data_IF_329055619317
#
_entry.id   IF_329055619317
#
_cell.length_a   1.000
_cell.length_b   1.000
_cell.length_c   1.000
_cell.angle_alpha   90.00
_cell.angle_beta   90.00
_cell.angle_gamma   90.00
#
_symmetry.space_group_name_H-M   'P 1'
#
loop_
_entity.id
_entity.type
_entity.pdbx_description
1 polymer ?
#
# COMPACT_ATOMS: atom_id res chain seq x y z
N UNK A 1 22.14 5.24 39.74
CA UNK A 1 22.30 4.20 38.67
C UNK A 1 23.52 3.74 38.56
N UNK A 2 24.06 2.65 38.52
CA UNK A 2 25.49 2.20 37.97
C UNK A 2 25.61 2.31 36.85
N UNK A 3 26.08 3.04 36.50
CA UNK A 3 26.71 2.84 34.63
C UNK A 3 27.95 1.77 34.47
N UNK A 4 26.68 1.06 33.74
CA UNK A 4 27.99 -0.60 33.60
C UNK A 4 28.79 0.26 32.40
N UNK A 5 30.10 -0.32 33.49
CA UNK A 5 31.78 -0.28 32.46
C UNK A 5 31.21 -0.81 30.59
N UNK A 6 29.95 -1.28 29.99
CA UNK A 6 29.88 -1.32 28.96
C UNK A 6 29.08 -0.40 28.38
N UNK A 7 28.73 0.73 28.76
CA UNK A 7 27.25 1.51 27.85
C UNK A 7 28.08 1.96 27.24
N UNK A 8 29.54 2.49 26.84
CA UNK A 8 29.71 2.89 25.61
C UNK A 8 29.27 2.74 24.69
N UNK A 9 29.25 0.87 24.42
CA UNK A 9 29.20 0.54 22.76
C UNK A 9 27.71 1.27 22.74
N UNK A 10 26.48 1.62 23.46
CA UNK A 10 25.38 2.66 23.04
C UNK A 10 26.00 4.29 21.86
N UNK A 11 27.29 4.39 22.13
CA UNK A 11 27.51 5.79 21.12
C UNK A 11 27.79 5.39 20.12
N UNK A 12 28.19 3.38 19.35
CA UNK A 12 27.92 3.48 18.50
C UNK A 12 27.16 3.50 17.35
N UNK A 13 25.29 3.84 17.89
CA UNK A 13 24.07 3.45 17.52
C UNK A 13 24.17 4.62 16.50
N UNK A 14 24.27 4.67 15.45
CA UNK A 14 24.09 5.58 14.53
C UNK A 14 22.18 6.87 14.60
N UNK A 15 22.24 8.01 14.67
CA UNK A 15 21.20 8.68 14.50
C UNK A 15 20.29 8.38 13.03
N UNK A 16 18.89 8.34 13.09
CA UNK A 16 18.20 7.56 11.67
C UNK A 16 17.33 8.11 11.69
N UNK A 17 16.86 9.29 11.95
CA UNK A 17 15.81 10.31 11.64
C UNK A 17 15.58 11.24 10.42
N UNK A 18 14.56 10.54 9.74
CA UNK A 18 13.36 10.86 8.91
C UNK A 18 13.75 12.94 8.56
N UNK A 19 13.72 13.19 7.64
CA UNK A 19 13.40 14.55 7.62
C UNK A 19 12.10 14.99 8.19
N UNK A 20 11.86 16.17 8.91
CA UNK A 20 10.80 17.11 9.57
C UNK A 20 9.78 17.33 8.04
N UNK A 21 8.54 17.20 8.50
CA UNK A 21 8.03 18.07 7.18
C UNK A 21 7.67 17.50 6.01
N UNK A 22 8.15 16.17 6.11
CA UNK A 22 8.34 15.15 4.92
C UNK A 22 7.30 14.19 4.81
N UNK A 23 6.31 13.77 4.07
CA UNK A 23 5.23 12.36 3.80
C UNK A 23 6.54 10.81 3.89
N UNK A 24 6.11 10.31 4.93
CA UNK A 24 7.14 8.84 5.04
C UNK A 24 6.07 8.17 4.04
N UNK A 25 6.67 7.20 3.32
CA UNK A 25 6.26 6.23 2.87
C UNK A 25 6.90 5.21 2.99
N UNK A 26 7.02 4.20 4.20
CA UNK A 26 6.94 2.87 3.97
C UNK A 26 6.59 1.92 2.94
N UNK A 27 7.56 1.41 2.11
CA UNK A 27 7.35 0.68 1.18
C UNK A 27 7.79 -0.70 1.69
N UNK A 28 6.90 -2.00 1.60
CA UNK A 28 7.74 -3.47 1.79
C UNK A 28 7.74 -4.43 0.29
N UNK A 29 8.34 -5.33 0.56
CA UNK A 29 8.33 -6.46 -0.62
C UNK A 29 8.38 -7.79 -0.52
N UNK A 30 7.90 -8.58 -0.85
CA UNK A 30 7.93 -9.95 -0.69
C UNK A 30 8.93 -10.60 -0.86
N UNK A 31 9.87 -10.92 0.13
CA UNK A 31 11.27 -11.67 -0.09
C UNK A 31 11.12 -13.29 -0.82
N UNK A 32 11.54 -13.25 -2.11
CA UNK A 32 11.31 -14.77 -3.10
C UNK A 32 9.75 -14.70 -3.28
N UNK A 33 9.17 -13.58 -3.52
CA UNK A 33 7.74 -15.08 -4.17
C UNK A 33 7.65 -15.11 -4.98
N UNK A 34 8.18 -15.11 -6.11
CA UNK A 34 8.34 -16.04 -7.08
C UNK A 34 8.36 -17.44 -6.95
N UNK A 35 9.30 -17.66 -5.71
CA UNK A 35 9.35 -19.08 -5.29
C UNK A 35 8.23 -19.62 -4.51
N UNK A 36 7.87 -18.87 -3.70
CA UNK A 36 6.37 -18.86 -2.67
C UNK A 36 5.10 -19.39 -3.61
N UNK A 37 5.27 -18.58 -5.12
CA UNK A 37 3.82 -18.64 -5.84
C UNK A 37 3.74 -19.75 -6.45
N UNK A 38 4.90 -20.79 -6.38
CA UNK A 38 5.04 -21.63 -7.18
C UNK A 38 5.15 -22.90 -6.25
N UNK A 39 5.53 -22.76 -4.96
CA UNK A 39 5.93 -23.60 -4.07
C UNK A 39 4.28 -23.95 -3.64
N UNK A 40 3.02 -22.91 -3.47
CA UNK A 40 1.83 -22.79 -3.11
C UNK A 40 0.71 -22.89 -4.49
N UNK A 41 1.57 -22.74 -5.42
CA UNK A 41 0.45 -23.30 -6.52
C UNK A 41 -0.57 -22.00 -6.70
N UNK A 42 -0.16 -20.55 -6.80
CA UNK A 42 -0.69 -19.26 -7.01
C UNK A 42 -1.39 -19.23 -8.08
N UNK A 43 -2.67 -19.18 -8.69
CA UNK A 43 -3.55 -18.95 -9.61
C UNK A 43 -1.90 -17.62 -10.49
N UNK A 44 -2.62 -18.28 -12.12
CA UNK A 44 -1.98 -16.93 -12.77
C UNK A 44 -2.38 -16.60 -13.58
N UNK A 45 -2.81 -15.64 -14.08
CA UNK A 45 -2.01 -14.02 -13.67
C UNK A 45 -1.86 -13.69 -12.36
N UNK A 46 -3.28 -14.02 -11.33
CA UNK A 46 -3.83 -13.56 -10.25
C UNK A 46 -3.91 -14.42 -8.76
N UNK A 47 -3.47 -14.95 -8.33
CA UNK A 47 -4.22 -15.40 -6.67
C UNK A 47 -4.90 -14.68 -6.13
N UNK A 48 -6.60 -14.47 -5.81
CA UNK A 48 -7.42 -13.58 -5.15
C UNK A 48 -7.14 -13.71 -3.89
N UNK A 49 -6.46 -15.00 -3.31
CA UNK A 49 -6.48 -15.40 -1.88
C UNK A 49 -5.14 -14.96 -1.35
N UNK A 50 -4.49 -15.11 -2.10
CA UNK A 50 -2.77 -14.41 -2.15
C UNK A 50 -3.11 -12.88 -1.82
N UNK A 51 -3.46 -12.34 -2.49
CA UNK A 51 -3.77 -10.63 -2.46
C UNK A 51 -4.67 -10.40 -1.02
N UNK A 52 -5.98 -10.98 -0.93
CA UNK A 52 -6.57 -10.94 0.26
C UNK A 52 -5.93 -10.83 1.44
N UNK A 53 -4.49 -12.50 1.90
CA UNK A 53 -4.23 -12.38 3.03
C UNK A 53 -3.09 -11.13 2.90
N UNK A 54 -2.87 -10.50 1.71
CA UNK A 54 -1.70 -9.07 2.15
C UNK A 54 -2.68 -8.15 2.26
N UNK A 55 -3.79 -8.21 1.81
CA UNK A 55 -4.73 -6.78 2.10
C UNK A 55 -5.09 -6.83 3.56
N UNK A 56 -5.64 -8.64 4.44
CA UNK A 56 -5.86 -8.40 5.51
C UNK A 56 -4.87 -7.99 6.30
N UNK A 57 -3.23 -8.05 6.19
CA UNK A 57 -1.91 -7.59 6.74
C UNK A 57 -2.13 -6.40 6.79
N UNK A 58 -2.25 -5.50 6.07
CA UNK A 58 -2.10 -4.18 5.48
C UNK A 58 -3.51 -3.58 6.36
N UNK A 59 -4.65 -4.30 6.25
CA UNK A 59 -5.56 -3.78 7.38
C UNK A 59 -5.46 -4.00 8.34
N UNK A 60 -4.68 -4.77 9.40
CA UNK A 60 -4.05 -4.46 10.70
C UNK A 60 -2.96 -3.42 10.90
N UNK A 61 -2.60 -3.48 10.08
CA UNK A 61 -0.73 -2.55 10.04
C UNK A 61 -1.72 -1.21 9.83
N UNK A 62 -2.47 -0.68 9.59
CA UNK A 62 -3.60 0.79 9.24
C UNK A 62 -4.17 0.90 10.55
N UNK A 63 -4.58 -0.47 11.07
CA UNK A 63 -5.26 -0.35 12.43
C UNK A 63 -4.22 -0.37 13.87
N UNK A 64 -3.56 -0.91 13.79
CA UNK A 64 -2.35 -0.96 14.72
C UNK A 64 -1.88 0.21 14.96
N UNK A 65 -1.44 1.35 14.05
CA UNK A 65 -0.83 2.49 13.57
C UNK A 65 -2.00 3.99 13.13
N UNK A 66 -2.47 4.08 14.06
CA UNK A 66 -2.89 5.58 13.98
C UNK A 66 -2.68 6.88 12.98
N UNK A 67 -1.42 6.45 12.75
CA UNK A 67 -0.44 7.70 11.86
C UNK A 67 -0.66 7.43 10.33
N UNK A 68 -0.79 6.37 10.31
CA UNK A 68 -1.09 6.08 8.86
C UNK A 68 -1.91 6.60 8.19
N UNK A 69 -2.05 7.35 7.08
CA UNK A 69 -3.22 7.97 6.34
C UNK A 69 -3.77 6.87 5.28
N UNK A 70 -3.24 6.79 4.47
CA UNK A 70 -3.18 5.51 3.29
C UNK A 70 -1.98 4.49 3.49
N UNK A 71 -2.81 3.49 3.20
CA UNK A 71 -1.89 2.14 2.55
C UNK A 71 -2.33 1.85 1.03
N UNK A 72 -1.15 0.94 0.03
CA UNK A 72 -1.66 0.97 -1.11
C UNK A 72 -0.29 -0.41 -1.32
N UNK A 73 -1.39 -1.46 -2.16
CA UNK A 73 -0.73 -2.50 -2.44
C UNK A 73 -1.07 -3.07 -3.87
N UNK A 74 -0.43 -3.69 -4.22
CA UNK A 74 -0.34 -4.50 -5.68
C UNK A 74 1.11 -5.49 -5.84
N UNK A 75 0.33 -7.16 -6.17
CA UNK A 75 1.31 -8.09 -6.36
C UNK A 75 1.67 -8.27 -4.70
N UNK A 76 3.28 -8.68 -4.52
CA UNK A 76 3.64 -8.66 -3.36
C UNK A 76 4.45 -7.36 -2.44
N UNK A 77 3.89 -6.08 -2.82
CA UNK A 77 4.33 -5.03 -2.34
C UNK A 77 3.18 -4.42 -1.59
N UNK A 78 3.31 -3.61 -0.53
CA UNK A 78 2.11 -2.58 0.08
C UNK A 78 3.21 -1.05 0.41
N UNK A 79 2.86 -0.48 0.34
CA UNK A 79 3.40 0.87 0.23
C UNK A 79 2.39 1.40 1.73
N UNK A 80 2.76 2.01 2.84
CA UNK A 80 2.45 2.40 3.83
C UNK A 80 2.96 3.95 4.10
N UNK A 81 1.61 5.36 3.84
CA UNK A 81 1.97 6.72 4.05
C UNK A 81 1.67 7.22 5.49
N UNK A 82 2.66 7.67 5.86
CA UNK A 82 3.02 8.44 7.64
C UNK A 82 2.38 10.01 6.69
N UNK A 83 1.46 10.31 7.52
CA UNK A 83 1.57 12.09 7.69
C UNK A 83 2.91 12.66 7.63
N UNK A 84 3.02 14.07 7.12
CA UNK A 84 4.38 15.08 7.17
C UNK A 84 4.17 15.33 8.67
N UNK A 85 3.30 15.22 9.53
CA UNK A 85 3.59 15.74 10.76
C UNK A 85 3.74 14.73 11.53
N UNK A 86 3.92 13.74 11.12
CA UNK A 86 4.04 12.20 12.05
C UNK A 86 5.34 12.37 12.84
N UNK A 87 5.03 11.99 14.15
CA UNK A 87 6.39 12.21 15.00
C UNK A 87 6.36 10.65 15.89
N UNK A 88 6.09 9.67 15.39
CA UNK A 88 5.74 8.05 15.62
C UNK A 88 7.22 7.87 15.72
N UNK A 89 7.73 7.39 16.98
CA UNK A 89 9.00 6.86 16.77
C UNK A 89 10.29 7.70 16.64
N UNK A 90 9.80 9.39 17.19
CA UNK A 90 10.93 10.68 16.87
C UNK A 90 11.36 10.61 15.24
N UNK A 91 10.49 9.78 14.42
CA UNK A 91 10.42 9.60 12.98
C UNK A 91 12.20 8.90 12.68
N UNK A 92 12.11 7.80 13.72
CA UNK A 92 13.42 7.10 13.44
C UNK A 92 12.99 6.32 12.19
N UNK A 93 13.61 5.72 11.00
CA UNK A 93 13.72 5.68 10.07
C UNK A 93 13.60 3.29 10.33
N UNK A 94 14.75 3.26 11.11
CA UNK A 94 15.38 1.79 11.61
C UNK A 94 13.37 1.27 12.48
N UNK A 95 13.09 2.34 13.23
CA UNK A 95 12.01 2.11 14.37
C UNK A 95 10.61 1.80 12.84
N UNK A 96 10.50 2.95 12.43
CA UNK A 96 9.11 2.54 11.05
C UNK A 96 9.09 1.63 10.86
N UNK A 97 10.58 1.33 9.95
CA UNK A 97 10.87 -0.16 8.72
C UNK A 97 10.31 -1.35 9.58
N UNK A 98 11.22 -0.99 10.75
CA UNK A 98 10.89 -2.66 11.51
C UNK A 98 9.73 -2.98 11.89
N UNK A 99 8.81 -2.06 12.12
CA UNK A 99 7.49 -1.97 12.98
C UNK A 99 6.46 -2.13 11.75
N UNK A 100 6.65 -1.70 10.69
CA UNK A 100 5.64 -2.15 9.57
C UNK A 100 5.95 -3.72 9.35
N UNK A 101 7.19 -3.97 9.13
CA UNK A 101 7.87 -5.22 8.56
C UNK A 101 7.52 -5.98 9.34
N UNK A 102 7.44 -6.02 10.85
CA UNK A 102 7.36 -7.43 11.48
C UNK A 102 5.92 -7.31 11.60
N UNK A 103 4.57 -5.96 12.13
CA UNK A 103 3.69 -6.24 12.15
C UNK A 103 2.81 -7.06 10.82
N UNK A 104 3.67 -6.68 9.77
CA UNK A 104 2.57 -6.50 8.43
C UNK A 104 2.84 -8.29 8.31
N UNK A 105 4.11 -8.89 9.05
CA UNK A 105 4.73 -10.66 9.08
C UNK A 105 3.90 -11.20 9.29
N UNK A 106 4.09 -10.77 10.85
CA UNK A 106 2.98 -11.69 11.97
C UNK A 106 1.32 -11.76 11.22
N UNK A 107 1.05 -10.60 11.06
CA UNK A 107 -0.32 -10.46 10.33
C UNK A 107 -0.27 -11.62 8.79
N UNK A 108 0.37 -11.41 8.08
CA UNK A 108 0.54 -12.35 7.21
C UNK A 108 0.29 -13.70 7.38
N UNK A 109 1.47 -13.78 8.27
CA UNK A 109 1.69 -15.61 8.63
C UNK A 109 0.26 -15.94 9.24
N UNK A 110 0.14 -15.03 10.56
CA UNK A 110 -1.19 -15.72 11.69
C UNK A 110 -2.45 -15.68 10.72
N UNK A 111 -2.55 -14.87 9.49
CA UNK A 111 -4.01 -14.80 8.48
C UNK A 111 -4.01 -16.04 7.58
N UNK A 112 -3.00 -16.37 6.93
CA UNK A 112 -2.57 -17.26 5.76
C UNK A 112 -4.11 -17.97 5.96
N UNK A 113 -3.90 -19.27 7.07
CA UNK A 113 -5.22 -20.07 7.23
C UNK A 113 -6.41 -19.54 6.96
N UNK A 114 -6.43 -18.75 6.85
CA UNK A 114 -8.02 -18.14 6.63
C UNK A 114 -8.12 -18.03 5.08
N UNK A 115 -7.07 -17.97 4.47
CA UNK A 115 -7.52 -17.00 2.88
C UNK A 115 -6.52 -18.84 2.28
N UNK A 116 -5.97 -19.44 3.09
CA UNK A 116 -5.35 -20.64 2.26
C UNK A 116 -5.43 -22.24 3.31
N UNK A 117 -6.81 -22.64 3.78
CA UNK A 117 -7.37 -23.61 4.92
C UNK A 117 -6.46 -24.94 4.31
N UNK A 118 -6.37 -25.39 3.21
CA UNK A 118 -5.52 -26.55 3.18
C UNK A 118 -3.69 -26.68 3.13
N UNK A 119 -3.22 -25.46 2.81
CA UNK A 119 -2.55 -25.41 2.57
C UNK A 119 -1.08 -24.57 3.57
N UNK A 120 -1.36 -25.05 4.42
CA UNK A 120 -0.25 -24.73 6.11
C UNK A 120 0.80 -24.34 5.56
N UNK A 121 1.32 -23.20 5.63
CA UNK A 121 3.05 -22.36 5.82
C UNK A 121 3.91 -23.57 6.32
N UNK A 122 4.83 -23.80 5.29
CA UNK A 122 5.91 -24.39 6.04
C UNK A 122 7.32 -23.66 5.19
N UNK A 123 8.46 -24.08 6.47
CA UNK A 123 9.39 -23.06 5.96
C UNK A 123 10.49 -22.92 4.96
N UNK A 124 10.77 -22.11 4.52
CA UNK A 124 11.07 -21.11 5.05
C UNK A 124 9.37 -20.27 5.04
N UNK A 125 9.56 -19.41 6.05
CA UNK A 125 8.07 -18.89 6.25
C UNK A 125 8.44 -17.35 5.52
N UNK A 126 7.22 -17.12 4.56
CA UNK A 126 7.33 -15.48 4.14
C UNK A 126 8.16 -14.43 4.81
N UNK A 127 8.82 -13.40 3.99
CA UNK A 127 8.95 -12.24 4.55
C UNK A 127 9.54 -11.57 3.75
N UNK A 128 9.92 -10.06 4.57
CA UNK A 128 9.45 -9.16 3.77
C UNK A 128 10.54 -7.94 3.75
N UNK A 129 10.95 -7.72 2.81
CA UNK A 129 11.80 -6.24 3.15
C UNK A 129 11.06 -4.46 3.58
N UNK A 130 11.50 -4.05 3.86
CA UNK A 130 11.24 -2.35 3.61
C UNK A 130 12.11 -1.47 3.40
N UNK A 131 11.60 -0.19 3.33
CA UNK A 131 12.47 0.84 2.84
C UNK A 131 11.65 2.23 3.18
N UNK A 132 11.95 3.71 3.89
CA UNK A 132 11.23 4.82 3.59
C UNK A 132 11.87 5.55 2.63
N UNK A 133 11.19 6.30 2.18
CA UNK A 133 11.14 7.19 1.71
C UNK A 133 10.63 8.60 2.38
N UNK A 134 10.99 10.04 1.97
CA UNK A 134 10.41 10.89 2.34
C UNK A 134 9.96 11.84 0.86
N UNK A 135 8.58 12.00 0.93
CA UNK A 135 8.24 12.89 0.01
C UNK A 135 7.93 14.70 0.58
N UNK A 136 8.47 15.58 0.17
CA UNK A 136 8.44 16.76 0.23
C UNK A 136 7.27 17.52 0.30
N UNK A 137 6.23 17.44 -0.85
CA UNK A 137 5.23 17.70 -1.19
C UNK A 137 3.96 16.99 -1.27
N UNK A 138 2.69 17.05 -1.59
CA UNK A 138 1.68 16.35 -1.96
C UNK A 138 1.99 16.20 -2.93
N UNK A 139 2.29 16.81 -4.06
CA UNK A 139 2.51 16.50 -5.74
C UNK A 139 3.61 15.47 -5.48
N UNK A 140 4.20 15.43 -4.94
CA UNK A 140 5.25 14.25 -5.05
C UNK A 140 5.13 12.80 -4.40
N UNK A 141 4.04 13.13 -3.48
CA UNK A 141 3.08 11.74 -2.72
C UNK A 141 2.40 11.27 -4.20
N UNK A 142 1.45 12.18 -4.60
CA UNK A 142 0.24 11.75 -5.12
C UNK A 142 1.15 11.16 -6.81
N UNK A 143 2.25 11.69 -6.80
CA UNK A 143 2.84 10.83 -8.36
C UNK A 143 3.77 9.62 -7.66
N UNK A 144 4.05 9.54 -6.59
CA UNK A 144 4.31 8.26 -6.13
C UNK A 144 3.35 6.92 -6.16
N UNK A 145 2.21 7.79 -6.01
CA UNK A 145 0.81 6.83 -5.40
C UNK A 145 0.33 6.58 -7.00
N UNK A 146 0.21 6.93 -7.69
CA UNK A 146 -0.19 6.83 -9.31
C UNK A 146 0.53 6.28 -10.19
N UNK A 147 2.35 6.52 -10.04
CA UNK A 147 3.28 5.38 -10.10
C UNK A 147 3.20 4.07 -9.95
N UNK A 148 2.77 3.74 -8.32
CA UNK A 148 2.83 2.53 -8.10
C UNK A 148 1.42 1.35 -8.76
N UNK A 149 0.29 3.14 -9.01
CA UNK A 149 -0.77 2.12 -9.73
C UNK A 149 -0.96 2.25 -11.05
N UNK A 150 -0.06 2.97 -11.99
CA UNK A 150 0.02 2.87 -13.24
C UNK A 150 0.97 1.35 -13.54
N UNK A 151 2.08 1.17 -12.90
CA UNK A 151 2.84 0.15 -12.65
C UNK A 151 2.25 -1.36 -12.71
N UNK A 152 0.94 -1.06 -11.98
CA UNK A 152 0.06 -2.11 -11.21
C UNK A 152 -0.84 -2.34 -12.88
N UNK A 153 -1.21 -1.50 -13.56
CA UNK A 153 -2.08 -1.59 -14.63
C UNK A 153 -1.20 -1.99 -15.26
N UNK A 154 0.08 -1.73 -15.54
CA UNK A 154 1.01 -2.23 -16.90
C UNK A 154 1.03 -3.59 -16.68
N UNK A 155 1.51 -4.24 -15.71
CA UNK A 155 2.26 -5.12 -15.14
C UNK A 155 0.60 -6.34 -15.53
N UNK A 156 -0.34 -6.24 -14.61
CA UNK A 156 -1.36 -6.63 -14.72
C UNK A 156 -1.96 -7.15 -16.12
N UNK A 157 -2.13 -6.15 -16.91
CA UNK A 157 -2.08 -6.05 -18.38
C UNK A 157 -1.05 -6.83 -19.11
N UNK A 158 -0.31 -6.71 -19.10
CA UNK A 158 0.72 -7.89 -19.58
C UNK A 158 0.75 -8.93 -19.08
N UNK A 159 0.43 -9.42 -17.84
CA UNK A 159 0.98 -11.11 -17.16
C UNK A 159 -0.83 -11.33 -17.64
N UNK A 160 -1.70 -10.81 -17.48
CA UNK A 160 -2.92 -11.24 -18.08
C UNK A 160 -2.61 -11.85 -19.68
N UNK A 161 -2.26 -10.91 -20.60
CA UNK A 161 -1.70 -10.96 -21.62
C UNK A 161 -1.28 -12.01 -22.07
N UNK A 162 0.00 -12.22 -21.17
CA UNK A 162 1.15 -13.57 -20.72
C UNK A 162 0.38 -14.69 -20.66
N UNK A 163 0.07 -15.15 -19.67
CA UNK A 163 -0.58 -16.05 -19.16
C UNK A 163 -2.21 -16.34 -20.43
N UNK A 164 -2.93 -15.87 -20.50
CA UNK A 164 -4.12 -16.06 -21.80
C UNK A 164 -3.29 -17.05 -22.75
N UNK A 165 -2.35 -16.31 -23.46
CA UNK A 165 -1.11 -17.26 -24.45
C UNK A 165 -0.64 -18.70 -24.01
N UNK A 166 -0.40 -18.44 -22.87
CA UNK A 166 0.42 -19.83 -22.23
C UNK A 166 -0.85 -20.97 -21.77
N UNK A 167 -1.73 -20.52 -21.57
CA UNK A 167 -2.61 -21.24 -20.81
C UNK A 167 -4.22 -21.62 -21.64
N UNK A 168 -4.45 -20.73 -22.78
CA UNK A 168 -5.74 -21.03 -23.53
C UNK A 168 -4.99 -20.88 -24.73
N UNK A 169 -4.04 -19.86 -25.30
CA UNK A 169 -3.16 -20.42 -26.45
C UNK A 169 -2.30 -21.67 -26.90
N UNK A 170 -2.25 -22.25 -25.61
CA UNK A 170 -0.90 -23.05 -25.66
C UNK A 170 0.63 -22.42 -26.10
N UNK A 171 0.75 -21.55 -25.74
CA UNK A 171 2.13 -20.98 -26.07
C UNK A 171 2.87 -21.51 -25.22
N UNK A 172 4.21 -21.61 -25.08
CA UNK A 172 5.45 -21.91 -24.20
C UNK A 172 5.74 -20.45 -23.96
N UNK A 173 6.53 -20.75 -22.73
CA UNK A 173 6.56 -18.86 -21.98
C UNK A 173 7.82 -18.24 -22.87
N UNK A 174 8.66 -19.03 -23.73
CA UNK A 174 9.29 -17.91 -24.32
C UNK A 174 8.44 -17.44 -25.99
N UNK A 175 8.15 -18.53 -26.49
CA UNK A 175 6.98 -18.22 -27.11
C UNK A 175 6.30 -16.53 -27.08
N UNK A 176 5.61 -16.87 -25.77
CA UNK A 176 4.37 -15.73 -24.78
C UNK A 176 5.40 -14.48 -24.91
N UNK A 177 6.31 -14.73 -24.52
CA UNK A 177 7.02 -13.39 -24.36
C UNK A 177 7.38 -12.93 -25.36
N UNK A 178 8.05 -13.35 -26.56
CA UNK A 178 8.13 -12.63 -28.02
C UNK A 178 7.07 -12.33 -28.42
N UNK A 179 6.12 -12.96 -28.15
CA UNK A 179 4.97 -12.27 -28.97
C UNK A 179 4.12 -11.08 -27.99
N UNK A 180 4.83 -10.84 -26.95
CA UNK A 180 4.48 -9.49 -26.42
C UNK A 180 5.27 -8.81 -26.50
N UNK A 181 6.66 -8.83 -26.67
CA UNK A 181 7.84 -8.05 -27.42
C UNK A 181 7.02 -7.18 -27.71
N UNK A 182 7.39 -5.32 -27.78
CA UNK A 182 7.55 -4.44 -28.49
C UNK A 182 5.79 -3.74 -28.94
N UNK A 183 4.86 -4.74 -27.72
CA UNK A 183 3.50 -4.37 -28.26
C UNK A 183 2.69 -3.25 -27.19
N UNK A 184 1.77 -2.45 -27.73
CA UNK A 184 1.68 -1.45 -27.20
C UNK A 184 0.58 -1.93 -25.87
N UNK A 185 -0.05 -0.89 -25.29
CA UNK A 185 -1.25 -1.49 -24.30
C UNK A 185 -2.39 -1.72 -25.06
N UNK A 186 -2.66 -1.16 -26.37
CA UNK A 186 -3.77 -1.56 -27.07
C UNK A 186 -4.33 -3.15 -27.99
N UNK A 187 -2.69 -3.62 -28.33
CA UNK A 187 -2.46 -4.24 -28.88
C UNK A 187 -2.55 -5.67 -27.92
N UNK A 188 -2.36 -5.33 -26.83
CA UNK A 188 -2.43 -6.45 -25.50
C UNK A 188 -4.02 -6.89 -25.15
N UNK A 189 -4.44 -5.62 -25.33
CA UNK A 189 -6.10 -5.52 -25.28
C UNK A 189 -6.83 -6.43 -26.40
N UNK A 190 -6.01 -6.20 -28.00
CA UNK A 190 -6.39 -7.09 -28.65
C UNK A 190 -6.39 -8.52 -28.62
N UNK A 191 -5.47 -8.62 -28.92
CA UNK A 191 -4.48 -9.66 -27.95
C UNK A 191 -5.99 -10.67 -27.35
N UNK A 192 -6.07 -10.21 -25.75
CA UNK A 192 -6.93 -10.82 -24.86
C UNK A 192 -8.32 -10.91 -25.86
N UNK A 193 -9.31 -10.18 -26.44
CA UNK A 193 -10.71 -9.94 -26.75
C UNK A 193 -10.62 -10.68 -28.01
N UNK A 194 -10.13 -10.56 -28.88
CA UNK A 194 -9.70 -11.10 -30.64
C UNK A 194 -9.51 -12.41 -30.24
N UNK A 195 -8.74 -12.97 -29.99
CA UNK A 195 -8.31 -14.53 -29.02
C UNK A 195 -8.73 -15.01 -28.61
N UNK A 196 -8.90 -14.82 -27.14
CA UNK A 196 -9.01 -15.52 -26.01
C UNK A 196 -10.99 -15.01 -25.57
N UNK A 197 -11.09 -14.13 -26.44
CA UNK A 197 -12.77 -13.58 -25.87
C UNK A 197 -12.72 -12.84 -24.37
N UNK A 198 -11.49 -12.90 -23.90
CA UNK A 198 -11.30 -11.63 -22.65
C UNK A 198 -11.38 -10.43 -22.98
N UNK A 199 -12.31 -9.25 -22.43
CA UNK A 199 -12.15 -7.99 -21.82
C UNK A 199 -11.52 -7.67 -20.30
N UNK A 200 -10.34 -6.98 -20.92
CA UNK A 200 -9.60 -6.65 -19.65
C UNK A 200 -9.92 -5.38 -18.59
N UNK A 201 -11.38 -4.72 -19.51
CA UNK A 201 -12.12 -4.31 -18.28
C UNK A 201 -12.77 -4.39 -17.20
N UNK A 202 -13.27 -5.76 -17.66
CA UNK A 202 -14.19 -6.83 -17.24
C UNK A 202 -13.48 -7.35 -16.19
N UNK A 203 -12.16 -7.59 -16.15
CA UNK A 203 -11.31 -8.14 -14.72
C UNK A 203 -11.58 -7.35 -13.41
N UNK A 204 -11.28 -7.94 -12.55
CA UNK A 204 -12.17 -7.63 -11.19
C UNK A 204 -10.70 -6.38 -10.39
N UNK A 205 -11.31 -5.44 -10.27
CA UNK A 205 -10.76 -4.40 -10.14
C UNK A 205 -9.20 -4.40 -8.96
N UNK A 206 -9.43 -5.54 -8.02
CA UNK A 206 -8.70 -5.84 -7.33
C UNK A 206 -7.07 -5.95 -7.81
N UNK A 207 -7.55 -6.47 -9.22
CA UNK A 207 -6.14 -7.18 -9.98
C UNK A 207 -6.00 -6.06 -11.01
N UNK A 208 -6.72 -4.78 -11.33
CA UNK A 208 -6.12 -3.67 -12.46
C UNK A 208 -5.82 -2.45 -11.56
N UNK A 209 -6.64 -2.12 -10.62
CA UNK A 209 -5.98 -0.88 -9.79
C UNK A 209 -5.51 -1.13 -8.34
N UNK A 210 -5.09 -2.59 -7.73
CA UNK A 210 -4.44 -2.74 -6.73
C UNK A 210 -5.38 -2.63 -5.74
N UNK A 211 -4.80 -2.15 -4.55
CA UNK A 211 -5.52 -2.43 -3.04
C UNK A 211 -5.57 -0.97 -2.43
N UNK A 212 -6.63 -0.48 -1.97
CA UNK A 212 -6.22 1.05 -1.10
C UNK A 212 -6.89 0.71 0.63
N UNK A 213 -5.99 0.83 1.19
CA UNK A 213 -6.76 0.72 2.90
C UNK A 213 -6.44 2.25 3.09
N UNK A 214 -7.71 2.65 3.62
CA UNK A 214 -8.12 3.59 4.86
C UNK A 214 -8.64 3.79 5.71
N UNK A 215 -8.72 5.07 6.38
CA UNK A 215 -10.05 5.11 7.19
C UNK A 215 -10.94 5.88 6.40
N UNK A 216 -12.23 5.21 6.89
CA UNK A 216 -13.28 5.41 6.10
C UNK A 216 -14.36 6.85 7.12
N UNK A 217 -14.63 7.14 6.05
CA UNK A 217 -15.31 8.95 6.77
C UNK A 217 -16.50 8.90 5.73
N UNK A 218 -17.29 9.96 6.45
CA UNK A 218 -18.20 10.20 5.05
C UNK A 218 -17.56 11.59 3.99
N UNK A 219 -17.46 10.65 2.89
CA UNK A 219 -17.03 11.25 1.79
C UNK A 219 -17.90 12.97 1.66
N UNK A 220 -17.01 14.03 1.33
CA UNK A 220 -17.05 15.13 1.03
C UNK A 220 -17.38 15.88 -0.03
N UNK A 221 -18.14 16.63 -0.74
CA UNK A 221 -18.68 17.22 -2.04
C UNK A 221 -17.24 18.40 -1.89
N UNK A 222 -16.50 18.88 -3.39
CA UNK A 222 -15.30 19.19 -3.89
C UNK A 222 -15.83 20.94 -3.40
N UNK A 223 -16.73 21.17 -3.61
CA UNK A 223 -16.74 22.72 -3.54
C UNK A 223 -16.87 22.74 -1.99
N UNK A 224 -17.38 22.48 -1.05
CA UNK A 224 -17.39 22.57 0.45
C UNK A 224 -16.17 22.76 1.12
N UNK A 225 -15.03 22.22 1.05
CA UNK A 225 -13.34 22.47 1.52
C UNK A 225 -12.75 23.34 0.98
N UNK A 226 -12.27 24.14 1.91
CA UNK A 226 -10.96 25.17 1.44
C UNK A 226 -9.54 24.50 1.55
N UNK A 227 -9.58 23.23 1.73
CA UNK A 227 -8.58 22.32 1.56
C UNK A 227 -8.00 21.76 0.96
N UNK A 228 -7.03 23.01 0.10
CA UNK A 228 -6.15 22.46 -1.31
C UNK A 228 -4.81 22.27 -1.28
N UNK A 229 -3.97 21.45 -2.16
CA UNK A 229 -3.29 20.57 -1.87
C UNK A 229 -2.15 21.79 -1.60
N UNK A 230 -2.08 23.02 -2.28
CA UNK A 230 -1.19 24.47 -2.01
C UNK A 230 -1.50 24.65 -0.48
N UNK A 231 -2.83 24.69 -0.15
CA UNK A 231 -2.93 24.84 1.28
C UNK A 231 -2.38 24.13 2.62
N UNK A 232 -1.83 22.97 1.91
CA UNK A 232 -1.13 21.79 3.26
C UNK A 232 -0.01 22.05 2.79
N UNK A 233 0.92 22.26 1.70
CA UNK A 233 2.29 22.55 0.50
C UNK A 233 2.80 23.71 1.53
N UNK A 234 1.86 24.62 2.10
CA UNK A 234 2.10 26.05 2.45
C UNK A 234 2.28 26.16 3.85
N UNK A 235 1.79 24.80 4.26
CA UNK A 235 2.00 24.58 5.97
C UNK A 235 3.68 24.22 5.79
N UNK A 236 4.56 25.28 6.05
CA UNK A 236 5.92 25.84 6.77
C UNK A 236 6.34 25.34 8.25
N UNK A 237 5.52 25.71 8.65
CA UNK A 237 5.29 25.31 10.18
C UNK A 237 4.01 24.24 10.83
N UNK A 238 4.18 23.30 11.45
CA UNK A 238 3.21 22.53 11.78
C UNK A 238 2.50 22.90 12.87
N UNK A 239 0.76 23.13 12.54
CA UNK A 239 0.09 23.92 13.15
C UNK A 239 0.58 23.50 14.37
N UNK A 240 0.49 24.71 15.44
CA UNK A 240 0.10 24.14 17.02
C UNK A 240 -1.30 23.64 17.54
N UNK A 241 -1.63 22.45 17.34
CA UNK A 241 -3.00 22.09 18.02
C UNK A 241 -2.63 22.06 19.09
N UNK A 242 -3.30 22.52 20.05
CA UNK A 242 -3.38 22.07 21.46
C UNK A 242 -3.65 20.63 22.25
N UNK A 243 -2.33 20.08 22.58
CA UNK A 243 -2.10 18.66 23.24
C UNK A 243 -3.38 17.49 23.22
N UNK A 244 -4.49 18.76 24.19
CA UNK A 244 -6.03 18.08 24.33
C UNK A 244 -6.10 17.42 22.45
N UNK A 245 -6.20 18.42 21.90
CA UNK A 245 -7.02 18.46 20.56
C UNK A 245 -6.41 17.29 19.38
N UNK A 246 -4.85 17.26 19.59
CA UNK A 246 -4.41 16.13 18.64
C UNK A 246 -4.29 15.02 19.46
N UNK A 247 -4.37 14.64 20.67
CA UNK A 247 -4.86 13.12 21.39
C UNK A 247 -6.13 12.65 21.21
N UNK A 248 -7.45 14.21 20.87
CA UNK A 248 -8.52 13.39 20.94
C UNK A 248 -8.40 12.88 19.13
N UNK A 249 -8.00 13.57 17.94
CA UNK A 249 -7.64 13.14 16.85
C UNK A 249 -7.08 12.10 16.58
N UNK A 250 -6.55 11.97 17.26
CA UNK A 250 -5.64 10.31 17.54
C UNK A 250 -6.77 9.18 17.86
N UNK A 251 -7.32 9.78 19.21
CA UNK A 251 -8.23 8.55 19.34
C UNK A 251 -9.51 8.41 18.42
N UNK A 252 -9.77 9.22 17.80
CA UNK A 252 -10.83 9.47 17.02
C UNK A 252 -10.56 8.41 15.29
N UNK A 253 -8.87 8.83 15.16
CA UNK A 253 -8.89 8.18 14.11
C UNK A 253 -8.20 6.40 14.28
N UNK A 254 -8.02 6.23 16.00
CA UNK A 254 -7.89 4.76 16.11
C UNK A 254 -9.00 4.24 16.34
N UNK A 255 -10.48 5.06 16.37
CA UNK A 255 -11.50 4.53 16.29
C UNK A 255 -12.05 3.90 15.07
N UNK A 256 -11.66 4.66 14.02
CA UNK A 256 -12.32 4.85 12.86
C UNK A 256 -12.02 3.39 12.15
N UNK A 257 -13.53 3.11 11.02
CA UNK A 257 -13.53 1.88 10.50
C UNK A 257 -12.28 1.89 9.33
N UNK A 258 -11.32 0.94 9.51
CA UNK A 258 -10.47 0.85 8.34
C UNK A 258 -11.41 -0.48 7.08
N UNK A 259 -11.61 0.49 6.20
CA UNK A 259 -11.42 -0.54 4.87
C UNK A 259 -10.60 -0.64 3.94
N UNK A 260 -10.75 -1.80 3.02
CA UNK A 260 -10.19 -1.69 1.95
C UNK A 260 -10.89 -1.68 0.46
N UNK A 261 -10.57 -0.67 -0.21
CA UNK A 261 -11.23 -0.54 -1.50
C UNK A 261 -10.61 -0.74 -2.70
N UNK A 262 -11.00 -0.97 -4.26
CA UNK A 262 -9.85 -1.15 -4.99
C UNK A 262 -10.48 -0.13 -6.14
N UNK A 263 -10.27 1.41 -6.11
CA UNK A 263 -10.34 2.69 -6.33
C UNK A 263 -8.70 2.92 -7.48
N UNK A 264 -9.36 3.89 -8.20
CA UNK A 264 -8.13 4.75 -9.37
C UNK A 264 -7.88 6.10 -8.32
N UNK A 265 -6.77 5.41 -7.72
CA UNK A 265 -6.23 7.05 -6.77
C UNK A 265 -5.40 7.81 -7.23
N UNK A 266 -5.09 7.96 -8.95
CA UNK A 266 -4.21 8.44 -9.88
C UNK A 266 -5.17 9.94 -9.60
N UNK A 267 -6.47 10.12 -10.63
CA UNK A 267 -7.54 11.29 -10.32
C UNK A 267 -7.83 12.22 -9.12
N UNK A 268 -7.63 13.21 -9.28
CA UNK A 268 -8.04 14.15 -8.21
C UNK A 268 -9.01 13.96 -7.31
N UNK A 269 -10.54 13.38 -8.38
CA UNK A 269 -11.50 12.57 -7.33
C UNK A 269 -11.51 12.35 -5.87
N UNK A 270 -10.62 11.30 -6.26
CA UNK A 270 -10.01 10.20 -5.28
C UNK A 270 -9.67 11.21 -3.76
N UNK A 271 -8.93 11.99 -3.88
CA UNK A 271 -8.46 12.80 -2.90
C UNK A 271 -9.16 13.82 -3.06
N UNK A 272 -9.93 14.95 -3.56
CA UNK A 272 -10.87 15.64 -2.83
C UNK A 272 -12.19 15.34 -2.57
N UNK A 273 -12.73 14.13 -2.52
CA UNK A 273 -13.57 13.30 -1.76
C UNK A 273 -13.17 13.15 -0.22
N UNK A 274 -12.15 12.84 -0.29
CA UNK A 274 -11.20 11.91 0.54
C UNK A 274 -10.30 12.86 1.48
N UNK A 275 -10.24 14.61 2.05
CA UNK A 275 -9.48 15.01 2.35
C UNK A 275 -8.86 15.08 3.46
N UNK A 276 -9.21 14.06 4.84
CA UNK A 276 -8.94 13.71 5.63
C UNK A 276 -7.78 12.79 5.22
N UNK A 277 -7.10 12.55 4.35
CA UNK A 277 -5.80 11.46 3.76
C UNK A 277 -4.82 12.56 4.15
N UNK A 278 -5.04 14.29 3.52
CA UNK A 278 -4.08 14.83 3.14
C UNK A 278 -4.14 15.87 4.70
N UNK A 279 -4.85 16.24 4.89
CA UNK A 279 -5.34 17.21 6.28
C UNK A 279 -4.71 16.08 7.76
N UNK A 280 -4.77 15.05 7.28
CA UNK A 280 -4.83 14.64 9.09
C UNK A 280 -6.17 14.78 9.57
N UNK A 281 -7.15 15.24 9.44
CA UNK A 281 -8.22 15.80 10.62
C UNK A 281 -9.21 14.42 10.00
N UNK A 282 -9.21 14.05 11.37
CA UNK A 282 -10.53 12.87 11.17
C UNK A 282 -11.82 13.55 10.56
N UNK A 283 -12.30 12.85 9.54
CA UNK A 283 -13.62 13.25 8.81
C UNK A 283 -14.86 12.78 9.83
N UNK A 284 -16.18 12.91 9.50
CA UNK A 284 -17.37 12.82 10.30
C UNK A 284 -17.17 11.17 10.26
N UNK A 285 -17.81 10.15 11.17
CA UNK A 285 -17.56 8.85 11.42
C UNK A 285 -19.38 8.95 10.56
N UNK A 286 -19.62 7.61 9.12
CA UNK A 286 -20.27 7.67 8.13
C UNK A 286 -21.48 6.93 9.12
N UNK A 287 -22.72 7.27 8.79
CA UNK A 287 -24.01 6.90 9.67
C UNK A 287 -23.41 5.59 9.33
N UNK A 288 -23.95 4.75 9.79
CA UNK A 288 -24.05 3.40 9.67
C UNK A 288 -25.40 2.55 8.86
N UNK A 289 -25.19 2.26 7.60
CA UNK A 289 -26.49 1.47 6.21
C UNK A 289 -26.62 -0.17 7.35
#
# INVERSE_FOLDING_TARGET
MANSKFEYVRNFEQADHLLPNTWIVVRIDGRGFTKMCARYGFEKPNDRRALDVMNAAAKAVVTDLPEIVIAYGVSDEYSFVFHKTCTLFERRESKLVSTIVSTFTANYVHKWSTYFPDMPLASPLPTFDGRAVCYPTVQNLRDYMSWRQADCHINNLYNTSFWALVKLGGQDNKEAEKTLAGTLAADKNEILFSKFKINYNNEPEIFRKGSVVFRDYELVEPESHNTTTESIDAISMPVEQSKSQAEKDKKRRAKARVVVEFLDIIKDEFWDKRPWILSNKPGKVPKEV
#
